data_IF_097485388762
#
_entry.id   IF_097485388762
#
_cell.length_a   1.000
_cell.length_b   1.000
_cell.length_c   1.000
_cell.angle_alpha   90.00
_cell.angle_beta   90.00
_cell.angle_gamma   90.00
#
_symmetry.space_group_name_H-M   'P 1'
#
loop_
_entity.id
_entity.type
_entity.pdbx_description
1 polymer ?
#
# COMPACT_ATOMS: atom_id res chain seq x y z
N UNK A 1 -9.81 -4.83 18.67
CA UNK A 1 -10.98 -4.84 17.07
C UNK A 1 -10.94 -3.69 16.05
N UNK A 2 -11.54 -3.06 16.83
CA UNK A 2 -11.89 -1.31 16.12
C UNK A 2 -11.26 -1.05 15.46
N UNK A 3 -9.87 -0.72 15.28
CA UNK A 3 -8.75 -0.10 15.32
C UNK A 3 -8.65 -0.11 13.22
N UNK A 4 -8.80 -2.08 13.22
CA UNK A 4 -8.53 -2.13 11.83
C UNK A 4 -9.51 -2.23 10.62
N UNK A 5 -10.70 -2.49 11.21
CA UNK A 5 -12.31 -2.79 10.15
C UNK A 5 -12.32 -1.39 9.29
N UNK A 6 -11.66 -0.54 9.88
CA UNK A 6 -11.76 1.36 9.78
C UNK A 6 -10.83 1.43 8.44
N UNK A 7 -9.47 0.61 8.69
CA UNK A 7 -8.16 0.81 7.48
C UNK A 7 -8.38 0.27 6.21
N UNK A 8 -9.00 -1.06 6.12
CA UNK A 8 -9.79 -1.93 5.53
C UNK A 8 -10.68 -1.57 4.40
N UNK A 9 -12.42 -0.65 5.05
CA UNK A 9 -12.66 0.57 4.91
C UNK A 9 -12.78 1.41 4.05
N UNK A 10 -11.45 2.39 4.19
CA UNK A 10 -10.90 3.21 3.66
C UNK A 10 -10.32 2.60 2.65
N UNK A 11 -9.22 1.71 2.43
CA UNK A 11 -8.60 1.59 1.48
C UNK A 11 -9.46 0.70 0.05
N UNK A 12 -10.60 -0.03 0.84
CA UNK A 12 -11.36 -0.55 -0.14
C UNK A 12 -12.68 1.01 -0.93
N UNK A 13 -12.94 1.95 0.03
CA UNK A 13 -13.04 3.00 -0.78
C UNK A 13 -12.00 3.63 -1.80
N UNK A 14 -10.92 4.20 -1.33
CA UNK A 14 -10.18 4.64 -2.01
C UNK A 14 -10.37 3.65 -3.22
N UNK A 15 -9.98 2.68 -3.53
CA UNK A 15 -10.05 1.66 -4.80
C UNK A 15 -11.75 1.90 -5.78
N UNK A 16 -12.54 1.85 -5.02
CA UNK A 16 -14.33 2.35 -6.09
C UNK A 16 -14.13 4.05 -6.36
N UNK A 17 -13.39 4.49 -5.88
CA UNK A 17 -13.02 5.58 -6.25
C UNK A 17 -12.02 6.00 -7.53
N UNK A 18 -11.63 4.62 -7.94
CA UNK A 18 -10.48 4.63 -9.29
C UNK A 18 -9.26 4.98 -8.92
N UNK A 19 -8.90 4.97 -7.43
CA UNK A 19 -7.97 5.08 -7.27
C UNK A 19 -6.68 3.93 -7.32
N UNK A 20 -5.92 3.72 -8.43
CA UNK A 20 -4.52 3.09 -9.09
C UNK A 20 -3.44 3.01 -8.43
N UNK A 21 -3.41 4.30 -7.68
CA UNK A 21 -2.12 4.42 -7.25
C UNK A 21 -1.65 3.25 -6.14
N UNK A 22 -0.66 3.05 -6.07
CA UNK A 22 0.22 2.10 -5.01
C UNK A 22 -0.23 2.17 -3.74
N UNK A 23 -0.76 1.38 -2.76
CA UNK A 23 -1.05 1.87 -1.34
C UNK A 23 -0.59 0.85 -0.37
N UNK A 24 0.47 1.49 0.09
CA UNK A 24 1.00 1.02 1.38
C UNK A 24 0.74 0.80 2.83
N UNK A 25 0.75 0.18 3.60
CA UNK A 25 0.43 -0.04 4.73
C UNK A 25 1.32 -0.13 5.53
N UNK A 26 1.39 0.69 6.81
CA UNK A 26 2.55 1.00 7.75
C UNK A 26 2.05 0.89 9.32
N UNK A 27 2.36 -0.78 10.06
CA UNK A 27 2.34 -0.80 11.16
C UNK A 27 3.18 -0.97 12.16
N UNK A 28 2.89 -1.26 13.60
CA UNK A 28 3.55 -1.70 14.73
C UNK A 28 3.89 -3.01 14.78
N UNK A 29 4.73 -3.61 15.36
CA UNK A 29 5.45 -5.36 15.28
C UNK A 29 4.24 -6.08 16.25
N UNK A 30 3.59 -5.31 17.05
CA UNK A 30 2.49 -5.89 17.88
C UNK A 30 1.26 -6.51 16.81
N UNK A 31 0.93 -6.18 15.36
CA UNK A 31 -0.15 -6.56 14.37
C UNK A 31 -0.22 -8.11 14.76
N UNK A 32 -1.19 -8.93 15.28
CA UNK A 32 -0.97 -9.99 14.74
C UNK A 32 -1.28 -10.69 13.48
N UNK A 33 -0.66 -12.00 13.41
CA UNK A 33 -0.60 -12.25 11.87
C UNK A 33 -1.90 -12.57 11.07
N UNK A 34 -2.58 -13.06 12.02
CA UNK A 34 -4.06 -13.31 11.39
C UNK A 34 -4.33 -11.99 10.21
N UNK A 35 -4.52 -10.67 11.08
CA UNK A 35 -5.00 -9.43 10.79
C UNK A 35 -3.97 -9.20 9.51
N UNK A 36 -2.91 -9.63 9.45
CA UNK A 36 -1.92 -9.45 8.09
C UNK A 36 -2.27 -9.78 7.00
N UNK A 37 -2.83 -11.25 7.03
CA UNK A 37 -3.22 -11.84 6.14
C UNK A 37 -4.45 -11.40 5.72
N UNK A 38 -5.28 -11.15 6.52
CA UNK A 38 -6.76 -10.46 6.02
C UNK A 38 -6.68 -9.09 5.53
N UNK A 39 -5.60 -8.28 5.41
CA UNK A 39 -5.12 -7.30 4.79
C UNK A 39 -4.78 -7.34 3.44
N UNK A 40 -3.81 -8.37 3.48
CA UNK A 40 -3.07 -8.46 2.39
C UNK A 40 -4.11 -9.30 0.91
N UNK A 41 -4.77 -9.70 1.51
CA UNK A 41 -5.96 -10.29 0.57
C UNK A 41 -7.08 -8.81 0.25
N UNK A 42 -6.93 -7.66 0.28
CA UNK A 42 -7.67 -6.51 0.24
C UNK A 42 -6.70 -5.29 -0.30
N UNK A 43 -6.58 -5.56 -1.36
CA UNK A 43 -6.17 -4.66 -2.41
C UNK A 43 -5.15 -4.03 -2.22
N UNK A 44 -4.37 -3.84 -1.05
CA UNK A 44 -3.22 -3.37 -0.62
C UNK A 44 -1.74 -3.64 -1.49
N UNK A 45 -1.08 -3.13 -2.04
CA UNK A 45 0.21 -3.52 -3.08
C UNK A 45 1.43 -4.07 -2.22
N UNK A 46 1.62 -3.56 -0.84
CA UNK A 46 3.01 -3.95 0.11
C UNK A 46 2.16 -3.37 1.65
N UNK A 47 3.31 -4.23 2.80
CA UNK A 47 2.94 -4.14 4.02
C UNK A 47 4.62 -3.95 4.51
N UNK A 48 4.52 -2.58 5.52
CA UNK A 48 6.04 -2.84 6.20
C UNK A 48 5.63 -2.76 7.81
N UNK A 49 6.22 -2.95 8.30
CA UNK A 49 6.55 -2.58 10.08
C UNK A 49 7.71 -1.71 10.06
N UNK A 50 7.21 -0.91 11.53
CA UNK A 50 7.46 0.36 12.17
C UNK A 50 9.08 -0.34 12.69
N UNK A 51 10.04 0.12 13.24
CA UNK A 51 10.32 2.03 12.51
C UNK A 51 10.46 1.75 10.72
N UNK A 52 10.18 2.55 10.51
CA UNK A 52 10.32 2.75 8.85
C UNK A 52 12.11 2.95 8.71
N UNK A 53 13.27 2.47 8.53
CA UNK A 53 14.54 2.80 8.28
C UNK A 53 14.27 3.38 7.25
N UNK A 54 15.71 4.28 7.50
CA UNK A 54 16.26 5.02 6.17
C UNK A 54 16.25 4.19 4.46
N UNK A 55 16.64 3.03 4.45
CA UNK A 55 16.38 1.84 3.76
C UNK A 55 15.67 1.66 2.94
N UNK A 56 14.36 0.55 3.98
CA UNK A 56 13.22 0.41 3.65
C UNK A 56 12.07 2.10 3.14
N UNK A 57 12.20 3.23 3.52
CA UNK A 57 11.84 4.21 2.34
C UNK A 57 12.34 4.63 1.35
N UNK A 58 13.85 4.41 1.27
CA UNK A 58 14.61 4.67 0.03
C UNK A 58 14.12 3.17 -1.39
N UNK A 59 13.79 2.26 -0.84
CA UNK A 59 13.30 1.49 -1.42
C UNK A 59 11.64 1.70 -1.71
N UNK A 60 11.31 1.83 -1.11
CA UNK A 60 9.38 2.18 -1.50
C UNK A 60 9.56 3.68 -2.43
N UNK A 61 10.34 4.67 -2.15
CA UNK A 61 10.52 5.79 -3.22
C UNK A 61 11.35 5.31 -4.21
N UNK A 62 12.00 4.31 -4.30
CA UNK A 62 12.15 3.49 -5.48
C UNK A 62 11.17 3.05 -6.41
N UNK A 63 10.27 2.18 -5.71
CA UNK A 63 9.85 1.70 -6.19
C UNK A 63 8.29 2.37 -6.97
N UNK A 64 7.80 3.26 -5.91
CA UNK A 64 7.14 4.70 -6.23
C UNK A 64 7.57 5.29 -7.65
N UNK A 65 8.54 6.02 -7.63
CA UNK A 65 9.17 6.10 -8.81
C UNK A 65 8.63 5.58 -9.70
N UNK A 66 8.92 4.32 -9.97
CA UNK A 66 9.30 3.72 -10.93
C UNK A 66 8.24 3.26 -11.58
N UNK A 67 7.15 2.71 -10.98
CA UNK A 67 5.83 2.32 -10.57
C UNK A 67 5.18 3.68 -11.83
N UNK A 68 5.27 4.67 -11.42
CA UNK A 68 4.82 6.50 -12.00
C UNK A 68 5.06 6.59 -13.28
N UNK A 69 6.78 5.86 -13.38
CA UNK A 69 7.59 6.20 -14.95
C UNK A 69 6.52 5.15 -16.36
N UNK A 70 5.87 3.78 -15.43
CA UNK A 70 5.65 2.98 -16.76
C UNK A 70 3.99 3.70 -16.62
N UNK A 71 3.37 4.39 -15.61
CA UNK A 71 2.15 4.56 -16.26
C UNK A 71 1.97 6.26 -17.27
N UNK A 72 2.80 6.40 -16.89
CA UNK A 72 3.11 7.36 -17.88
C UNK A 72 3.58 7.50 -19.23
N UNK A 73 4.51 6.15 -19.63
CA UNK A 73 4.83 5.63 -21.13
C UNK A 73 3.49 5.30 -21.67
N UNK A 74 3.03 4.36 -20.72
CA UNK A 74 1.29 3.70 -21.24
C UNK A 74 0.52 4.83 -21.90
N UNK A 75 0.56 6.07 -21.44
CA UNK A 75 -0.33 6.97 -22.07
C UNK A 75 0.31 7.63 -23.06
N UNK A 76 1.59 7.36 -23.89
CA UNK A 76 2.19 8.11 -24.93
C UNK A 76 1.94 7.25 -26.00
N UNK A 77 1.28 5.98 -26.12
CA UNK A 77 0.60 5.48 -27.27
C UNK A 77 -0.34 6.17 -28.23
N UNK A 78 -0.89 7.28 -28.79
CA UNK A 78 -1.65 7.80 -29.79
C UNK A 78 -0.71 8.37 -31.05
#
# INVERSE_FOLDING_TARGET
>A
MIRYTRTTHATKKLRSMGITTMIVRITTPDDNEEYRKQFMEVVLDEYYEKPLTKEILQALLRKFLTKFRRKSKDKVIL
#
